data_IF_739159678151
#
_entry.id   IF_739159678151
#
_cell.length_a   1.000
_cell.length_b   1.000
_cell.length_c   1.000
_cell.angle_alpha   90.00
_cell.angle_beta   90.00
_cell.angle_gamma   90.00
#
_symmetry.space_group_name_H-M   'P 1'
#
loop_
_entity.id
_entity.type
_entity.pdbx_description
1 polymer ?
#
# COMPACT_ATOMS: atom_id res chain seq x y z
N UNK A 1 -20.70 -8.37 29.41
CA UNK A 1 -19.66 -9.18 29.79
C UNK A 1 -18.99 -7.51 29.52
N UNK A 2 -17.59 -7.22 30.38
CA UNK A 2 -16.50 -6.23 29.72
C UNK A 2 -15.50 -6.69 28.80
N UNK A 3 -15.80 -6.34 27.51
CA UNK A 3 -15.11 -6.38 26.37
C UNK A 3 -13.43 -6.02 27.08
N UNK A 4 -12.75 -6.99 27.06
CA UNK A 4 -10.88 -6.94 26.75
C UNK A 4 -10.52 -6.80 25.93
N UNK A 5 -9.42 -5.88 25.49
CA UNK A 5 -8.97 -5.80 24.37
C UNK A 5 -8.16 -6.92 23.87
N UNK A 6 -8.33 -7.11 22.83
CA UNK A 6 -7.58 -8.62 21.99
C UNK A 6 -5.97 -8.01 21.63
N UNK A 7 -5.16 -8.76 21.70
CA UNK A 7 -3.47 -8.48 21.70
C UNK A 7 -3.60 -8.08 20.07
N UNK A 8 -4.55 -8.74 19.11
CA UNK A 8 -4.56 -8.51 17.86
C UNK A 8 -5.51 -6.82 17.54
N UNK A 9 -6.38 -6.22 18.54
CA UNK A 9 -6.62 -5.41 18.45
C UNK A 9 -5.59 -4.57 18.83
N UNK A 10 -4.77 -4.79 20.17
CA UNK A 10 -4.01 -4.33 20.92
C UNK A 10 -2.29 -3.41 19.29
N UNK A 11 -1.82 -4.59 18.74
CA UNK A 11 -1.64 -4.66 17.20
C UNK A 11 -1.66 -3.57 16.94
N UNK A 12 -2.94 -3.88 16.08
CA UNK A 12 -3.26 -3.22 15.08
C UNK A 12 -3.49 -1.63 15.71
N UNK A 13 -3.83 -0.95 16.81
CA UNK A 13 -3.63 0.18 17.46
C UNK A 13 -2.88 0.65 17.46
N UNK A 14 -1.22 -0.40 17.54
CA UNK A 14 -0.02 0.47 18.09
C UNK A 14 0.98 0.03 16.58
N UNK A 15 0.13 0.06 15.37
CA UNK A 15 0.48 0.24 14.18
C UNK A 15 1.23 1.35 13.66
N UNK A 16 2.57 1.04 13.17
CA UNK A 16 3.35 2.59 12.95
C UNK A 16 4.78 2.11 11.38
N UNK A 17 4.52 3.08 10.93
CA UNK A 17 5.62 2.72 9.55
C UNK A 17 7.16 2.87 9.90
N UNK A 18 7.98 1.41 9.44
CA UNK A 18 8.90 1.62 9.86
C UNK A 18 9.70 1.39 8.29
N UNK A 19 10.93 2.51 8.73
CA UNK A 19 11.56 3.34 7.33
C UNK A 19 13.02 2.89 7.37
N UNK A 20 13.68 1.80 8.86
CA UNK A 20 15.15 1.71 8.61
C UNK A 20 14.98 0.19 9.59
N UNK A 21 16.05 -0.75 8.91
CA UNK A 21 15.89 -2.15 9.09
C UNK A 21 17.14 -2.18 8.99
N UNK A 22 17.67 -3.24 9.69
CA UNK A 22 18.58 -4.05 10.75
C UNK A 22 18.96 -4.75 8.85
N UNK A 23 20.48 -4.91 8.85
CA UNK A 23 20.85 -5.87 8.03
C UNK A 23 20.34 -7.70 8.04
N UNK A 24 19.06 -7.95 7.86
CA UNK A 24 19.23 -9.42 8.03
C UNK A 24 17.45 -9.35 7.22
N UNK A 25 17.58 -10.59 6.64
CA UNK A 25 16.70 -11.34 5.72
C UNK A 25 15.09 -11.69 6.53
N UNK A 26 14.42 -11.52 6.52
CA UNK A 26 13.25 -12.99 6.41
C UNK A 26 13.83 -14.15 6.44
N UNK A 27 13.29 -14.91 7.66
CA UNK A 27 13.46 -16.63 7.94
C UNK A 27 12.44 -17.39 6.56
N UNK A 28 12.92 -18.48 5.95
CA UNK A 28 11.95 -18.87 5.41
C UNK A 28 10.36 -19.36 6.30
N UNK A 29 10.21 -19.82 7.25
CA UNK A 29 9.31 -19.84 8.19
C UNK A 29 8.32 -18.70 8.12
N UNK A 30 9.05 -17.53 8.42
CA UNK A 30 8.50 -16.12 8.20
C UNK A 30 7.88 -15.42 6.93
N UNK A 31 8.86 -15.94 5.90
CA UNK A 31 8.48 -15.63 4.55
C UNK A 31 6.71 -16.20 4.26
N UNK A 32 7.22 -18.17 4.36
CA UNK A 32 5.98 -18.62 4.53
C UNK A 32 4.32 -18.36 5.49
N UNK A 33 4.77 -18.28 6.40
CA UNK A 33 3.66 -17.53 7.14
C UNK A 33 3.05 -16.37 7.03
N UNK A 34 4.04 -15.37 6.04
CA UNK A 34 3.22 -13.83 5.43
C UNK A 34 2.47 -14.25 4.19
N UNK A 35 3.22 -14.62 3.51
CA UNK A 35 2.29 -15.72 2.10
C UNK A 35 1.09 -16.81 1.80
N UNK A 36 1.11 -17.22 3.12
CA UNK A 36 -0.37 -18.23 3.75
C UNK A 36 -1.15 -16.90 4.26
N UNK A 37 -0.44 -16.45 4.72
CA UNK A 37 -2.10 -15.25 5.39
C UNK A 37 -2.26 -13.91 4.22
N UNK A 38 -1.68 -14.21 3.55
CA UNK A 38 -1.94 -13.53 1.96
C UNK A 38 -2.70 -14.14 1.01
N UNK A 39 -2.51 -15.54 1.07
CA UNK A 39 -3.60 -16.26 0.58
C UNK A 39 -4.65 -16.54 1.44
N UNK A 40 -4.92 -16.44 2.55
CA UNK A 40 -6.23 -16.51 3.16
C UNK A 40 -7.07 -15.29 3.01
N UNK A 41 -6.60 -14.77 2.52
CA UNK A 41 -6.89 -12.92 2.50
C UNK A 41 -8.50 -13.36 1.43
N UNK A 42 -9.69 -12.62 1.46
CA UNK A 42 -10.30 -12.16 1.04
C UNK A 42 -11.03 -11.48 -0.07
N UNK A 43 -11.67 -12.28 -1.55
CA UNK A 43 -11.48 -12.07 -2.64
C UNK A 43 -12.76 -12.02 -3.19
N UNK A 44 -13.16 -10.86 -4.40
CA UNK A 44 -14.17 -10.98 -5.05
C UNK A 44 -14.44 -11.93 -6.02
N UNK A 45 -15.51 -12.54 -5.66
CA UNK A 45 -16.33 -13.63 -6.53
C UNK A 45 -15.50 -14.81 -6.69
N UNK A 46 -14.29 -15.05 -5.67
CA UNK A 46 -13.39 -15.90 -5.44
C UNK A 46 -12.35 -15.92 -6.59
N UNK A 47 -12.36 -15.13 -7.30
CA UNK A 47 -11.19 -14.58 -8.14
C UNK A 47 -9.81 -14.81 -8.27
N UNK A 48 -9.69 -14.11 -6.89
CA UNK A 48 -8.06 -13.86 -6.28
C UNK A 48 -7.17 -13.00 -7.37
N UNK A 49 -7.86 -12.11 -7.49
CA UNK A 49 -7.24 -11.17 -8.84
C UNK A 49 -6.30 -10.65 -8.41
N UNK A 50 -5.01 -10.85 -7.93
CA UNK A 50 -3.73 -10.41 -6.94
C UNK A 50 -2.86 -11.35 -7.22
N UNK A 51 -1.52 -10.94 -7.43
CA UNK A 51 0.06 -11.33 -7.06
C UNK A 51 0.66 -10.55 -6.52
N UNK A 52 1.81 -11.38 -5.89
CA UNK A 52 2.59 -10.51 -5.29
C UNK A 52 4.33 -11.33 -5.83
N UNK A 53 5.20 -10.50 -5.79
CA UNK A 53 6.41 -10.55 -6.14
C UNK A 53 7.53 -10.38 -5.41
N UNK A 54 7.98 -11.20 -4.70
CA UNK A 54 9.22 -11.14 -3.61
C UNK A 54 10.35 -10.65 -4.42
N UNK A 55 11.20 -9.53 -4.19
CA UNK A 55 12.02 -8.99 -4.85
C UNK A 55 13.28 -9.05 -4.39
N UNK A 56 13.68 -10.09 -4.66
CA UNK A 56 15.59 -10.28 -4.21
C UNK A 56 16.37 -10.24 -5.16
N UNK A 57 16.26 -9.42 -6.25
CA UNK A 57 17.43 -9.31 -7.41
C UNK A 57 17.81 -8.12 -6.85
N UNK A 58 18.93 -7.69 -6.67
CA UNK A 58 19.48 -6.24 -6.03
C UNK A 58 19.22 -4.89 -7.30
N UNK A 59 19.41 -5.48 -8.72
CA UNK A 59 19.30 -4.85 -9.72
C UNK A 59 17.81 -4.06 -10.17
N UNK A 60 17.14 -5.00 -9.65
CA UNK A 60 15.43 -4.55 -9.65
C UNK A 60 15.59 -4.13 -8.61
N UNK A 61 15.93 -4.06 -7.44
CA UNK A 61 16.09 -3.78 -6.00
C UNK A 61 15.96 -2.16 -6.15
N UNK A 62 17.15 -1.72 -6.74
CA UNK A 62 17.71 -0.42 -6.85
C UNK A 62 16.76 0.21 -8.19
N UNK A 63 16.75 -0.60 -9.36
CA UNK A 63 15.47 0.72 -9.85
C UNK A 63 14.18 0.96 -9.54
N UNK A 64 13.70 -0.12 -9.05
CA UNK A 64 12.77 0.66 -7.95
C UNK A 64 12.57 1.62 -6.67
N UNK A 65 13.87 1.24 -5.75
CA UNK A 65 14.59 2.35 -5.18
C UNK A 65 14.38 3.83 -5.81
N UNK A 66 15.25 3.98 -7.20
CA UNK A 66 15.24 5.14 -8.10
C UNK A 66 13.65 5.27 -8.39
N UNK A 67 12.42 4.62 -8.64
CA UNK A 67 11.32 5.51 -9.05
C UNK A 67 11.09 5.80 -8.13
N UNK A 68 11.00 5.02 -6.86
CA UNK A 68 10.23 5.91 -5.78
C UNK A 68 10.68 6.76 -5.23
N UNK A 69 12.41 7.45 -5.54
CA UNK A 69 12.95 8.62 -5.37
C UNK A 69 13.24 8.32 -3.18
N UNK A 70 13.06 7.19 -2.59
CA UNK A 70 12.97 7.01 -1.21
C UNK A 70 14.56 6.23 -1.27
N UNK A 71 15.08 6.61 -0.39
CA UNK A 71 16.42 5.94 0.01
C UNK A 71 16.33 4.52 0.68
N UNK A 72 15.54 4.58 1.72
CA UNK A 72 15.36 3.14 2.39
C UNK A 72 14.32 2.17 1.57
N UNK A 73 13.87 2.70 0.31
CA UNK A 73 12.81 1.46 -0.50
C UNK A 73 14.00 0.47 -1.10
N UNK A 74 14.02 -0.92 -0.82
CA UNK A 74 14.87 -1.94 -1.22
C UNK A 74 16.42 -1.48 -0.92
N UNK A 75 16.68 -1.62 0.37
CA UNK A 75 17.75 -1.11 0.80
C UNK A 75 18.20 -2.08 2.25
N UNK A 76 17.37 -2.29 2.73
CA UNK A 76 17.15 -3.15 3.74
C UNK A 76 15.85 -3.84 4.01
N UNK A 77 15.88 -5.38 4.43
CA UNK A 77 14.55 -6.05 4.26
C UNK A 77 14.27 -6.71 3.10
N UNK A 78 13.19 -7.47 3.24
CA UNK A 78 12.54 -7.82 2.27
C UNK A 78 11.22 -6.72 1.52
N UNK A 79 11.39 -7.33 0.15
CA UNK A 79 10.52 -5.96 -0.86
C UNK A 79 9.66 -6.48 -1.23
N UNK A 80 8.38 -6.35 -0.95
CA UNK A 80 7.50 -7.25 -1.92
C UNK A 80 6.56 -6.23 -2.37
N UNK A 81 5.98 -6.38 -3.71
CA UNK A 81 4.98 -6.03 -4.52
C UNK A 81 4.06 -5.85 -4.67
N UNK A 82 3.01 -6.13 -4.42
CA UNK A 82 1.34 -6.51 -4.66
C UNK A 82 0.68 -5.73 -6.36
N UNK A 83 0.35 -6.89 -6.85
CA UNK A 83 0.21 -6.47 -8.12
C UNK A 83 -1.55 -6.88 -8.77
N UNK A 84 -2.21 -5.99 -9.17
CA UNK A 84 -3.15 -6.82 -9.73
C UNK A 84 -3.06 -7.69 -10.85
N UNK A 85 -3.67 -8.78 -10.99
CA UNK A 85 -3.14 -9.95 -11.53
C UNK A 85 -4.52 -10.31 -12.57
N UNK A 86 -5.14 -9.70 -13.49
CA UNK A 86 -6.08 -10.56 -14.44
C UNK A 86 -5.58 -11.28 -15.28
N UNK A 87 -4.46 -10.99 -15.84
CA UNK A 87 -3.73 -12.31 -16.68
C UNK A 87 -3.92 -13.36 -16.49
N UNK A 88 -4.22 -13.47 -15.34
CA UNK A 88 -3.79 -15.35 -14.77
C UNK A 88 -5.48 -15.69 -15.28
N UNK A 89 -6.39 -15.06 -15.06
CA UNK A 89 -7.64 -15.35 -15.53
C UNK A 89 -8.47 -15.49 -16.93
N UNK A 90 -7.14 -13.97 -17.76
CA UNK A 90 -7.59 -14.26 -18.97
C UNK A 90 -6.87 -15.58 -19.83
N UNK A 91 -5.94 -15.63 -19.01
CA UNK A 91 -4.82 -17.28 -19.68
C UNK A 91 -5.78 -18.33 -19.40
N UNK A 92 -7.02 -18.60 -18.27
CA UNK A 92 -7.47 -19.54 -18.29
C UNK A 92 -9.01 -19.70 -19.21
N UNK A 93 -9.06 -18.20 -19.47
CA UNK A 93 -10.19 -18.05 -20.47
C UNK A 93 -10.07 -18.46 -22.01
N UNK A 94 -8.95 -17.80 -21.82
CA UNK A 94 -8.49 -18.45 -23.27
C UNK A 94 -8.01 -19.82 -23.63
N UNK A 95 -7.69 -20.48 -22.87
CA UNK A 95 -7.00 -22.03 -22.92
C UNK A 95 -8.64 -23.03 -22.62
N UNK A 96 -9.67 -22.16 -22.33
CA UNK A 96 -10.75 -22.77 -22.03
C UNK A 96 -11.36 -22.67 -23.60
N UNK A 97 -11.08 -22.12 -24.61
CA UNK A 97 -11.70 -21.49 -25.60
C UNK A 97 -12.98 -20.29 -25.55
N UNK A 98 -12.51 -19.98 -24.74
CA UNK A 98 -13.37 -18.40 -24.31
C UNK A 98 -12.73 -17.19 -24.64
N UNK A 99 -13.73 -16.11 -24.63
CA UNK A 99 -12.97 -14.96 -25.04
C UNK A 99 -12.34 -14.34 -24.05
N UNK A 100 -11.88 -12.79 -23.35
CA UNK A 100 -11.64 -12.49 -22.43
C UNK A 100 -12.62 -11.70 -21.22
N UNK A 101 -13.95 -11.81 -21.81
CA UNK A 101 -15.29 -11.39 -21.42
C UNK A 101 -15.13 -9.90 -20.67
N UNK A 102 -15.30 -10.05 -19.47
CA UNK A 102 -15.46 -8.42 -18.75
C UNK A 102 -13.96 -7.61 -18.32
N UNK A 103 -13.10 -9.20 -18.21
CA UNK A 103 -11.11 -9.13 -17.78
C UNK A 103 -10.75 -7.55 -18.18
N UNK A 104 -11.21 -6.72 -19.03
CA UNK A 104 -10.89 -5.38 -19.50
C UNK A 104 -11.62 -4.23 -18.47
N UNK A 105 -12.79 -4.68 -18.22
CA UNK A 105 -13.58 -3.64 -17.91
C UNK A 105 -12.87 -2.47 -16.19
N UNK A 106 -13.48 -1.61 -15.62
CA UNK A 106 -13.41 -1.02 -14.87
C UNK A 106 -13.43 -1.54 -13.78
N UNK A 107 -14.58 -2.19 -14.00
CA UNK A 107 -15.36 -3.17 -12.68
C UNK A 107 -14.37 -4.34 -12.35
N UNK A 108 -13.97 -4.88 -12.91
CA UNK A 108 -13.25 -5.94 -12.70
C UNK A 108 -11.52 -5.68 -12.26
N UNK A 109 -10.78 -4.38 -12.76
CA UNK A 109 -9.92 -3.82 -12.20
C UNK A 109 -9.96 -3.51 -10.66
N UNK A 110 -11.03 -2.61 -10.32
CA UNK A 110 -11.22 -2.65 -8.88
C UNK A 110 -11.84 -3.19 -8.03
N UNK A 111 -12.12 -4.61 -8.30
CA UNK A 111 -12.05 -5.27 -7.99
C UNK A 111 -11.30 -6.04 -7.35
N UNK A 112 -10.04 -6.36 -8.48
CA UNK A 112 -8.48 -6.44 -8.84
C UNK A 112 -7.62 -5.53 -7.62
N UNK A 113 -7.66 -4.48 -7.67
CA UNK A 113 -7.22 -3.41 -6.43
C UNK A 113 -7.91 -3.83 -5.18
N UNK A 114 -8.98 -3.72 -4.86
CA UNK A 114 -9.69 -4.61 -3.51
C UNK A 114 -9.12 -5.52 -3.07
N UNK A 115 -9.24 -6.35 -3.93
CA UNK A 115 -8.57 -8.17 -3.15
C UNK A 115 -6.78 -7.46 -2.76
N UNK A 116 -6.26 -6.98 -3.72
CA UNK A 116 -5.04 -6.81 -3.60
C UNK A 116 -4.59 -5.77 -2.18
N UNK A 117 -5.09 -4.77 -1.95
CA UNK A 117 -5.02 -3.83 -1.04
C UNK A 117 -5.46 -4.06 0.63
N UNK A 118 -6.35 -5.26 0.24
CA UNK A 118 -7.07 -6.23 1.31
C UNK A 118 -5.73 -6.75 2.07
N UNK A 119 -4.83 -7.87 0.85
CA UNK A 119 -4.01 -8.44 1.08
C UNK A 119 -2.82 -7.88 1.30
N UNK A 120 -2.30 -6.49 1.36
CA UNK A 120 -1.09 -5.79 1.72
C UNK A 120 -1.55 -5.55 3.49
N UNK A 121 -3.09 -5.23 3.67
CA UNK A 121 -3.02 -4.92 5.17
C UNK A 121 -3.06 -6.05 5.82
N UNK A 122 -3.36 -7.66 5.37
CA UNK A 122 -3.32 -8.56 5.74
C UNK A 122 -1.48 -9.39 6.42
N UNK A 123 -1.02 -9.22 5.01
CA UNK A 123 0.77 -8.96 4.97
C UNK A 123 0.58 -8.17 6.05
N UNK A 124 0.78 -7.37 6.16
CA UNK A 124 1.30 -5.67 7.63
C UNK A 124 1.13 -6.62 8.66
N UNK A 125 -0.31 -6.80 9.20
CA UNK A 125 -1.02 -7.03 10.15
C UNK A 125 0.02 -8.36 10.87
N UNK A 126 0.88 -9.99 9.75
CA UNK A 126 0.96 -10.72 10.32
C UNK A 126 2.50 -10.17 10.99
N UNK A 127 2.81 -9.43 9.47
CA UNK A 127 4.51 -9.39 9.52
C UNK A 127 4.50 -8.00 11.04
N UNK A 128 3.76 -7.52 11.98
CA UNK A 128 3.60 -7.09 12.87
C UNK A 128 3.69 -7.94 13.99
N UNK A 129 2.63 -8.79 13.83
CA UNK A 129 2.54 -9.73 14.75
C UNK A 129 3.81 -10.51 15.12
N UNK A 130 4.80 -10.78 14.62
CA UNK A 130 5.83 -11.25 14.62
C UNK A 130 6.67 -10.68 14.94
N UNK A 131 6.59 -9.53 15.38
CA UNK A 131 6.90 -8.19 15.81
C UNK A 131 8.19 -7.62 14.66
N UNK A 132 8.17 -7.87 13.97
CA UNK A 132 8.65 -7.11 12.09
C UNK A 132 8.25 -6.12 12.30
N UNK A 133 8.76 -4.89 11.73
CA UNK A 133 8.61 -3.38 11.02
C UNK A 133 8.04 -3.59 9.64
N UNK A 134 7.28 -2.80 9.09
CA UNK A 134 6.52 -2.67 8.15
C UNK A 134 6.89 -1.08 7.37
N UNK A 135 6.37 -1.17 5.98
CA UNK A 135 6.31 0.37 5.09
C UNK A 135 5.51 -0.09 4.02
N UNK A 136 4.48 0.51 3.96
CA UNK A 136 3.63 0.14 2.53
C UNK A 136 4.44 0.87 1.48
N UNK A 137 4.57 1.10 0.50
CA UNK A 137 5.12 1.94 -0.60
C UNK A 137 4.02 2.36 -1.59
N UNK A 138 3.73 3.50 -2.00
CA UNK A 138 2.64 4.16 -3.30
C UNK A 138 3.76 4.40 -4.13
N UNK A 139 4.80 5.02 -3.33
CA UNK A 139 6.05 5.47 -3.97
C UNK A 139 6.60 5.42 -5.18
N UNK A 140 6.68 3.20 -5.08
CA UNK A 140 7.19 2.60 -6.83
C UNK A 140 6.16 3.15 -7.95
N UNK A 141 5.08 3.59 -7.85
CA UNK A 141 4.13 4.41 -8.88
C UNK A 141 4.65 5.75 -9.09
N UNK A 142 5.22 6.09 -8.74
CA UNK A 142 6.04 7.26 -8.96
C UNK A 142 6.47 7.15 -10.52
N UNK A 143 6.89 6.25 -11.33
CA UNK A 143 7.23 6.17 -12.29
C UNK A 143 6.37 4.65 -13.40
N UNK A 144 4.86 4.65 -13.12
CA UNK A 144 4.29 3.58 -13.43
C UNK A 144 4.92 2.41 -14.90
N UNK A 145 5.06 3.57 -15.93
CA UNK A 145 5.63 2.85 -16.95
C UNK A 145 7.01 1.77 -16.76
N UNK A 146 7.73 2.76 -16.12
CA UNK A 146 9.10 2.42 -15.96
C UNK A 146 9.27 0.98 -14.76
N UNK A 147 8.46 1.25 -13.96
CA UNK A 147 8.25 -0.08 -12.73
C UNK A 147 7.85 -1.30 -13.32
N UNK A 148 6.73 -1.06 -14.25
CA UNK A 148 5.90 -2.23 -15.48
C UNK A 148 7.05 -2.87 -15.85
N UNK A 149 7.91 -2.12 -16.59
CA UNK A 149 9.22 -2.73 -17.18
C UNK A 149 10.19 -3.50 -15.99
N UNK A 150 10.58 -2.64 -15.60
CA UNK A 150 11.54 -3.30 -14.05
C UNK A 150 10.96 -4.57 -13.87
N UNK A 151 9.67 -4.84 -13.61
CA UNK A 151 9.25 -5.90 -13.13
C UNK A 151 9.05 -7.09 -13.99
N UNK A 152 9.03 -6.62 -15.47
CA UNK A 152 8.52 -7.44 -16.67
C UNK A 152 6.85 -8.11 -16.59
N UNK A 153 5.99 -7.07 -16.56
CA UNK A 153 4.57 -7.50 -16.00
C UNK A 153 4.32 -7.22 -17.38
N UNK A 154 3.29 -8.51 -17.76
CA UNK A 154 2.55 -8.89 -18.81
C UNK A 154 1.20 -7.63 -18.87
N UNK A 155 0.54 -7.62 -19.95
CA UNK A 155 -1.01 -7.33 -20.13
C UNK A 155 -1.34 -7.34 -19.41
N UNK A 156 -2.47 -6.80 -18.34
CA UNK A 156 -3.51 -7.49 -17.66
C UNK A 156 -3.20 -7.07 -15.84
N UNK A 157 -1.61 -7.04 -16.20
CA UNK A 157 -1.51 -6.91 -14.74
C UNK A 157 -0.95 -4.73 -14.49
N UNK A 158 -1.22 -4.86 -12.76
CA UNK A 158 -0.45 -3.62 -12.68
C UNK A 158 -0.03 -3.48 -11.13
N UNK A 159 1.03 -3.10 -10.89
CA UNK A 159 1.85 -2.90 -9.28
C UNK A 159 0.82 -1.73 -8.78
N UNK A 160 0.27 -2.42 -7.33
CA UNK A 160 -0.53 -1.02 -6.55
C UNK A 160 0.49 -0.42 -5.74
N UNK A 161 0.97 -1.52 -4.72
CA UNK A 161 1.32 -1.10 -3.46
C UNK A 161 2.64 -1.78 -3.40
N UNK A 162 3.96 -1.53 -2.86
CA UNK A 162 5.04 -1.63 -2.54
C UNK A 162 4.77 -2.65 -0.75
N UNK A 163 5.60 -3.46 0.03
CA UNK A 163 5.91 -3.54 0.99
C UNK A 163 6.64 -3.99 1.21
N UNK A 164 7.81 -3.05 2.16
CA UNK A 164 8.96 -3.37 2.57
C UNK A 164 8.67 -3.64 4.37
N UNK A 165 9.34 -5.06 4.37
CA UNK A 165 9.37 -5.73 6.15
C UNK A 165 10.54 -6.08 6.38
N UNK A 166 11.07 -6.19 7.64
CA UNK A 166 12.16 -6.75 8.32
C UNK A 166 11.88 -6.33 9.74
N UNK A 167 13.54 -6.31 10.40
CA UNK A 167 13.70 -6.50 11.22
C UNK A 167 13.68 -4.68 11.90
N UNK A 168 12.86 -4.43 12.77
CA UNK A 168 13.23 -2.84 13.01
C UNK A 168 14.70 -2.18 13.38
N UNK A 169 14.63 -1.20 13.08
CA UNK A 169 16.61 -0.60 12.79
C UNK A 169 15.72 0.99 13.77
N UNK A 170 14.75 1.26 14.12
CA UNK A 170 13.89 2.43 14.78
C UNK A 170 13.05 2.15 15.22
N UNK A 171 12.47 3.27 16.57
CA UNK A 171 10.97 3.17 17.08
C UNK A 171 10.80 4.81 17.12
N UNK A 172 9.71 4.91 15.54
CA UNK A 172 8.95 6.09 15.60
C UNK A 172 7.66 6.13 16.70
N UNK A 173 7.36 7.50 16.82
CA UNK A 173 6.21 7.89 17.22
C UNK A 173 4.98 7.59 16.83
N UNK A 174 4.07 6.83 17.34
CA UNK A 174 2.51 6.70 16.66
C UNK A 174 2.42 8.06 16.46
N UNK A 175 1.63 8.09 14.90
CA UNK A 175 1.11 9.39 14.39
C UNK A 175 -0.06 9.54 14.63
N UNK A 176 -0.83 10.52 15.01
CA UNK A 176 -1.90 11.01 15.19
C UNK A 176 -2.75 10.82 13.87
N UNK A 177 -4.56 10.24 14.56
CA UNK A 177 -5.01 10.05 13.85
C UNK A 177 -6.23 11.05 13.86
N UNK A 178 -7.12 11.49 12.56
CA UNK A 178 -8.27 12.17 12.85
C UNK A 178 -9.62 11.84 14.01
N UNK A 179 -9.86 12.79 14.06
CA UNK A 179 -10.58 11.88 15.49
C UNK A 179 -12.00 11.64 14.86
N UNK A 180 -12.89 10.32 15.92
CA UNK A 180 -13.29 9.56 15.10
C UNK A 180 -14.74 10.13 14.80
N UNK A 181 -15.35 10.94 14.97
CA UNK A 181 -16.15 12.26 14.30
C UNK A 181 -15.94 12.37 12.76
N UNK A 182 -14.46 12.22 12.20
CA UNK A 182 -14.36 13.25 11.35
C UNK A 182 -14.15 11.96 10.28
N UNK A 183 -14.39 10.45 10.36
CA UNK A 183 -14.09 9.31 9.96
C UNK A 183 -15.62 8.47 9.82
N UNK A 184 -15.57 8.51 10.54
CA UNK A 184 -17.09 7.71 10.99
C UNK A 184 -18.62 8.01 11.71
N UNK A 185 -19.22 7.27 10.72
CA UNK A 185 -20.96 8.15 10.15
C UNK A 185 -21.68 7.39 10.44
N UNK A 186 -22.70 7.74 10.91
CA UNK A 186 -23.98 6.95 11.42
C UNK A 186 -25.38 7.08 9.93
N UNK A 187 -25.30 6.91 9.39
CA UNK A 187 -26.23 6.61 8.25
C UNK A 187 -26.09 7.47 6.95
N UNK A 188 -25.75 8.55 7.74
CA UNK A 188 -25.56 9.27 6.44
C UNK A 188 -23.91 10.11 6.14
N UNK A 189 -23.61 10.60 5.17
CA UNK A 189 -22.19 11.36 5.24
C UNK A 189 -22.62 12.94 5.28
N UNK A 190 -22.09 13.51 6.26
CA UNK A 190 -22.03 14.84 6.78
C UNK A 190 -21.72 15.95 5.39
N UNK A 191 -22.47 16.80 4.66
CA UNK A 191 -22.37 17.82 3.93
C UNK A 191 -21.52 18.95 3.76
N UNK A 192 -21.82 19.49 5.23
CA UNK A 192 -21.10 20.90 5.86
C UNK A 192 -20.00 20.28 6.47
N UNK A 193 -18.85 20.31 6.04
CA UNK A 193 -17.50 21.04 6.51
C UNK A 193 -16.86 21.75 6.84
N UNK A 194 -16.17 22.11 7.99
CA UNK A 194 -15.70 23.41 8.23
C UNK A 194 -14.31 23.41 8.78
N UNK A 195 -13.12 23.76 8.31
CA UNK A 195 -11.56 23.42 8.41
C UNK A 195 -11.81 23.50 9.89
N UNK A 196 -12.43 24.47 10.15
CA UNK A 196 -12.22 25.09 11.91
C UNK A 196 -12.47 23.78 13.16
N UNK A 197 -13.27 23.17 12.30
CA UNK A 197 -13.46 21.82 13.67
C UNK A 197 -12.60 21.00 14.18
N UNK A 198 -11.55 21.23 12.79
CA UNK A 198 -10.14 20.74 13.36
C UNK A 198 -9.15 21.45 13.75
N UNK A 199 -9.39 22.14 14.63
CA UNK A 199 -8.03 23.50 14.90
C UNK A 199 -7.41 22.59 16.36
N UNK A 200 -8.39 21.69 16.87
CA UNK A 200 -7.51 20.69 18.39
C UNK A 200 -6.72 20.04 17.49
N UNK A 201 -6.88 19.07 16.45
CA UNK A 201 -6.31 18.27 15.89
C UNK A 201 -5.09 18.86 15.39
N UNK A 202 -5.37 19.96 14.70
CA UNK A 202 -3.98 20.33 14.04
C UNK A 202 -2.97 21.31 15.09
N UNK A 203 -3.57 21.27 16.55
CA UNK A 203 -2.64 21.04 17.77
C UNK A 203 -1.80 19.51 17.95
N UNK A 204 -2.59 18.72 17.85
CA UNK A 204 -2.30 17.57 18.15
C UNK A 204 -0.62 17.43 17.11
N UNK A 205 -1.24 17.59 15.56
CA UNK A 205 -0.22 17.40 14.90
C UNK A 205 0.98 18.09 14.84
N UNK A 206 1.10 19.30 15.17
CA UNK A 206 2.03 20.29 15.39
C UNK A 206 2.53 19.85 16.15
N UNK A 207 2.83 19.40 17.61
CA UNK A 207 3.50 18.47 18.44
C UNK A 207 4.05 16.80 18.53
N UNK A 208 3.60 16.50 17.27
CA UNK A 208 4.47 15.24 16.64
C UNK A 208 5.51 15.40 15.73
N UNK A 209 6.84 14.67 15.93
CA UNK A 209 7.56 14.74 14.91
C UNK A 209 8.03 13.63 14.24
N UNK A 210 8.19 13.84 12.87
CA UNK A 210 8.24 13.14 11.53
C UNK A 210 9.98 12.47 12.04
N UNK A 211 10.05 11.18 11.53
CA UNK A 211 11.43 10.74 11.88
C UNK A 211 12.23 11.32 10.19
N UNK A 212 11.08 11.04 9.25
CA UNK A 212 11.85 11.88 7.92
C UNK A 212 12.75 12.70 8.06
N UNK A 213 12.33 13.91 8.94
CA UNK A 213 13.14 14.73 9.51
C UNK A 213 13.15 15.19 11.10
N UNK A 214 13.69 14.98 11.29
CA UNK A 214 14.28 14.58 13.17
C UNK A 214 14.45 15.88 13.63
N UNK A 215 14.76 16.50 12.94
CA UNK A 215 14.56 18.07 13.46
C UNK A 215 13.98 19.34 12.33
N UNK A 216 12.65 18.72 12.17
CA UNK A 216 11.68 19.41 11.71
C UNK A 216 10.16 19.26 12.10
N UNK A 217 9.34 19.93 12.27
CA UNK A 217 8.13 19.71 13.35
C UNK A 217 7.30 19.72 11.99
N UNK A 218 6.53 18.42 11.63
CA UNK A 218 5.23 18.59 10.52
C UNK A 218 4.04 19.59 10.73
N UNK A 219 3.84 20.62 9.72
CA UNK A 219 3.15 21.56 9.74
C UNK A 219 1.63 20.72 10.33
N UNK A 220 0.53 21.78 10.78
CA UNK A 220 -0.45 21.21 11.10
C UNK A 220 -1.88 20.34 9.85
N UNK A 221 -2.37 19.65 10.36
CA UNK A 221 -3.33 18.89 9.31
C UNK A 221 -3.84 19.51 7.84
N UNK A 222 -4.50 20.67 8.24
CA UNK A 222 -5.51 21.34 7.75
C UNK A 222 -3.88 22.01 6.56
N UNK A 223 -2.98 23.17 7.15
CA UNK A 223 -2.20 22.98 6.02
C UNK A 223 -1.55 21.96 5.19
N UNK A 224 -1.09 20.70 5.86
CA UNK A 224 -0.83 19.91 4.73
C UNK A 224 -1.17 19.79 3.39
N UNK A 225 -2.95 19.69 3.88
CA UNK A 225 -4.13 19.50 2.55
C UNK A 225 -3.53 20.56 1.94
N UNK A 226 -3.58 21.92 2.25
CA UNK A 226 -3.33 23.16 1.70
C UNK A 226 -1.91 23.22 0.99
N UNK A 227 -0.81 22.28 1.26
CA UNK A 227 0.45 22.47 0.73
C UNK A 227 0.78 22.21 -0.75
N UNK A 228 2.20 22.05 -1.21
CA UNK A 228 2.05 22.51 -2.62
C UNK A 228 2.08 20.34 -2.93
N UNK A 229 2.03 19.77 -1.74
CA UNK A 229 2.10 17.94 -2.25
C UNK A 229 0.80 17.76 -2.72
N UNK A 230 -0.09 18.59 -2.55
CA UNK A 230 -1.35 18.63 -3.10
C UNK A 230 -1.66 19.06 -4.20
N UNK A 231 -1.02 20.93 -4.37
CA UNK A 231 -0.80 21.39 -5.09
C UNK A 231 -0.83 21.57 -6.20
N UNK A 232 0.67 20.35 -6.75
CA UNK A 232 1.24 20.26 -7.86
C UNK A 232 0.25 19.82 -8.76
N UNK A 233 -0.03 19.73 -9.72
CA UNK A 233 -0.66 19.26 -10.90
C UNK A 233 0.25 18.39 -12.17
N UNK A 234 1.03 18.61 -11.83
CA UNK A 234 2.18 17.71 -12.60
C UNK A 234 3.17 16.88 -12.30
N UNK A 235 2.91 15.57 -12.21
CA UNK A 235 3.46 14.38 -12.03
C UNK A 235 3.46 13.60 -12.71
N UNK A 236 4.35 12.14 -13.22
CA UNK A 236 4.04 11.22 -13.83
C UNK A 236 3.19 10.44 -13.47
N UNK A 237 2.62 10.52 -12.18
CA UNK A 237 1.32 9.73 -11.80
C UNK A 237 0.25 10.53 -12.31
N UNK A 238 -0.23 11.32 -13.21
CA UNK A 238 -0.89 11.87 -13.95
C UNK A 238 -1.20 10.92 -15.09
N UNK A 239 -0.05 10.16 -15.20
CA UNK A 239 -0.69 9.45 -16.73
C UNK A 239 -0.71 7.99 -16.30
N UNK A 240 -1.08 7.71 -15.22
CA UNK A 240 -1.85 6.41 -14.60
C UNK A 240 -3.17 5.60 -15.27
N UNK A 241 -3.76 6.74 -15.99
CA UNK A 241 -4.94 6.26 -17.21
C UNK A 241 -4.19 5.55 -17.82
N UNK A 242 -3.72 6.27 -18.74
CA UNK A 242 -2.84 6.24 -19.87
C UNK A 242 -2.23 4.78 -19.62
N UNK A 243 -1.83 5.04 -18.69
CA UNK A 243 -0.41 3.57 -18.18
C UNK A 243 -1.68 2.27 -18.08
N UNK A 244 -2.81 2.38 -17.50
CA UNK A 244 -3.69 1.12 -17.24
C UNK A 244 -4.42 0.85 -18.62
N UNK A 245 -4.62 1.55 -19.54
CA UNK A 245 -5.40 1.66 -20.57
C UNK A 245 -4.37 0.75 -21.39
N UNK A 246 -2.76 1.28 -21.55
CA UNK A 246 -1.63 0.77 -22.12
C UNK A 246 -1.89 -0.90 -21.50
N UNK A 247 -1.96 -0.87 -20.56
CA UNK A 247 -2.28 -2.68 -19.85
C UNK A 247 -3.39 -3.61 -20.10
N UNK A 248 -4.40 -2.88 -21.08
CA UNK A 248 -5.36 -3.32 -21.35
C UNK A 248 -6.41 -3.19 -20.21
N UNK A 249 -6.19 -2.77 -18.92
CA UNK A 249 -7.23 -2.26 -17.84
C UNK A 249 -7.75 -0.79 -17.92
N UNK A 250 -8.72 -0.93 -17.26
CA UNK A 250 -9.98 0.24 -17.35
C UNK A 250 -10.46 0.26 -18.64
N UNK A 251 -10.85 -0.41 -19.42
CA UNK A 251 -11.31 -0.07 -20.84
C UNK A 251 -12.83 -0.07 -21.01
N UNK A 252 -13.48 0.92 -21.55
CA UNK A 252 -14.60 0.81 -21.77
C UNK A 252 -15.68 -0.34 -21.74
#
# INVERSE_FOLDING_TARGET
METEISKTIEQQLNHRSIRSFKKQQLTPTQLTMLENVVNQTATSMFTQQRSVLHLTDPNKRKRVQEISGQPYVGAQGDLFIFIVDLYRNQQIRQQAGFDDGRLHRTDLFLQGVEDTVLAVQNFVNAAESLKLGTVILGSINNNPTELIKVLNLPKLTFPILGVQVGVPNQQPQLKPRLPLEFNFFENEYPQEFKASDLADYDQVVKTYYDLRQANRRIDSFTHQICSPKLGIRDTKRDQLLQVLHSQGLCLK
#
